data_IF_268134354877
#
_entry.id   IF_268134354877
#
_cell.length_a   1.000
_cell.length_b   1.000
_cell.length_c   1.000
_cell.angle_alpha   90.00
_cell.angle_beta   90.00
_cell.angle_gamma   90.00
#
_symmetry.space_group_name_H-M   'P 1'
#
loop_
_entity.id
_entity.type
_entity.pdbx_description
1 polymer ?
#
# COMPACT_ATOMS: atom_id res chain seq x y z
N UNK A 1 7.88 45.08 10.72
CA UNK A 1 7.03 44.98 11.27
C UNK A 1 7.30 42.97 11.39
N UNK A 2 8.24 42.61 12.04
CA UNK A 2 8.10 41.24 12.32
C UNK A 2 6.82 40.46 12.69
N UNK A 3 6.72 39.44 12.00
CA UNK A 3 5.73 38.53 11.94
C UNK A 3 6.55 36.78 12.87
N UNK A 4 6.35 36.44 14.06
CA UNK A 4 6.92 35.39 14.63
C UNK A 4 5.70 34.21 14.18
N UNK A 5 6.19 33.61 13.58
CA UNK A 5 5.45 32.30 13.45
C UNK A 5 5.41 31.31 14.36
N UNK A 6 4.79 31.23 15.28
CA UNK A 6 4.98 30.62 16.68
C UNK A 6 4.57 28.91 15.81
N UNK A 7 5.76 28.17 15.56
CA UNK A 7 6.16 26.66 15.82
C UNK A 7 4.91 25.88 16.61
N UNK A 8 3.75 25.35 16.18
CA UNK A 8 2.83 24.64 17.37
C UNK A 8 3.60 23.27 17.16
N UNK A 9 4.13 23.14 18.11
CA UNK A 9 4.77 21.40 18.71
C UNK A 9 3.15 20.48 18.71
N UNK A 10 3.39 19.77 17.51
CA UNK A 10 2.39 18.83 17.22
C UNK A 10 2.66 17.67 18.29
N UNK A 11 1.63 16.86 18.60
CA UNK A 11 1.82 15.62 19.86
C UNK A 11 2.84 15.09 19.25
N UNK A 12 4.15 14.60 20.26
CA UNK A 12 4.63 13.86 20.22
C UNK A 12 4.41 12.39 19.76
N UNK A 13 4.66 11.84 18.18
CA UNK A 13 4.02 10.65 18.15
C UNK A 13 5.72 9.57 18.12
N UNK A 14 5.63 8.76 19.06
CA UNK A 14 6.39 7.57 18.89
C UNK A 14 7.65 7.56 17.42
N UNK A 15 8.78 7.99 17.09
CA UNK A 15 9.37 7.14 16.80
C UNK A 15 9.65 5.71 16.55
N UNK A 16 8.72 4.97 15.76
CA UNK A 16 9.74 3.86 15.24
C UNK A 16 11.15 3.03 15.41
N UNK A 17 11.96 2.55 15.96
CA UNK A 17 13.34 2.00 16.06
C UNK A 17 13.54 1.93 14.83
N UNK A 18 14.89 2.76 14.48
CA UNK A 18 15.35 2.89 12.92
C UNK A 18 15.49 2.28 12.60
N UNK A 19 15.03 0.89 11.43
CA UNK A 19 15.34 -0.29 11.06
C UNK A 19 16.70 -0.65 10.88
N UNK A 20 17.71 0.08 10.98
CA UNK A 20 19.27 -0.18 10.78
C UNK A 20 19.76 -1.44 11.45
N UNK A 21 19.03 -0.60 13.04
CA UNK A 21 19.90 -1.53 13.85
C UNK A 21 19.29 -3.05 14.20
N UNK A 22 18.31 -2.88 13.36
CA UNK A 22 17.65 -4.11 13.36
C UNK A 22 17.81 -5.68 12.57
N UNK A 23 19.07 -5.59 12.01
CA UNK A 23 19.88 -6.65 11.15
C UNK A 23 21.12 -6.76 11.75
N UNK A 24 21.58 -8.16 12.18
CA UNK A 24 22.37 -8.12 12.52
C UNK A 24 23.78 -8.06 11.22
N UNK A 25 24.61 -7.39 11.11
CA UNK A 25 25.45 -7.83 9.85
C UNK A 25 26.59 -8.85 9.89
N UNK A 26 26.30 -9.87 8.98
CA UNK A 26 26.55 -11.38 8.97
C UNK A 26 26.06 -12.01 9.32
N UNK A 27 24.49 -12.94 8.84
CA UNK A 27 23.95 -14.03 8.90
C UNK A 27 25.08 -14.75 8.00
N UNK A 28 25.23 -16.23 9.14
CA UNK A 28 26.20 -17.05 8.07
C UNK A 28 25.48 -17.45 6.69
N UNK A 29 26.20 -17.85 5.36
CA UNK A 29 25.06 -18.45 4.27
C UNK A 29 24.63 -19.39 5.03
N UNK A 30 23.05 -19.54 4.31
CA UNK A 30 22.50 -20.66 5.21
C UNK A 30 23.29 -21.75 4.08
N UNK A 31 23.70 -23.23 4.89
CA UNK A 31 23.38 -24.37 4.29
C UNK A 31 22.51 -24.71 3.15
N UNK A 32 23.14 -26.09 2.64
CA UNK A 32 22.01 -26.30 1.20
C UNK A 32 21.22 -26.89 2.05
N UNK A 33 20.06 -25.72 1.39
CA UNK A 33 18.55 -26.02 1.73
C UNK A 33 18.03 -26.81 1.00
N UNK A 34 17.66 -28.17 2.06
CA UNK A 34 17.21 -29.00 1.52
C UNK A 34 15.69 -29.20 1.60
N UNK A 35 14.82 -28.97 1.07
CA UNK A 35 13.44 -28.65 0.51
C UNK A 35 13.05 -29.72 0.81
N UNK A 36 11.80 -29.57 2.39
CA UNK A 36 11.24 -30.71 3.05
C UNK A 36 10.27 -31.40 2.17
N UNK A 37 10.25 -32.77 2.12
CA UNK A 37 9.50 -33.67 1.35
C UNK A 37 8.22 -33.30 1.67
N UNK A 38 7.35 -33.15 1.03
CA UNK A 38 5.99 -32.31 1.13
C UNK A 38 5.24 -33.82 1.78
N UNK A 39 5.04 -33.84 2.78
CA UNK A 39 4.15 -35.00 3.55
C UNK A 39 2.46 -33.68 3.86
N UNK A 40 1.61 -34.98 3.72
CA UNK A 40 0.02 -34.01 4.28
C UNK A 40 -0.33 -33.53 5.79
N UNK A 41 0.77 -34.25 7.26
CA UNK A 41 0.97 -33.39 7.95
C UNK A 41 1.86 -32.25 8.04
N UNK A 42 2.82 -32.05 7.12
CA UNK A 42 3.65 -30.82 6.96
C UNK A 42 2.39 -29.79 6.26
N UNK A 43 1.90 -30.14 5.27
CA UNK A 43 0.64 -29.22 4.79
C UNK A 43 -0.46 -29.11 5.96
N UNK A 44 -1.18 -29.82 6.59
CA UNK A 44 -1.48 -29.05 7.60
C UNK A 44 -1.27 -28.50 8.73
N UNK A 45 0.02 -28.52 9.04
CA UNK A 45 0.67 -27.81 9.77
C UNK A 45 1.12 -26.33 10.22
N UNK A 46 1.09 -26.31 8.48
CA UNK A 46 1.47 -24.57 7.88
C UNK A 46 0.38 -24.26 7.05
N UNK A 47 -0.40 -24.63 7.09
CA UNK A 47 -1.79 -24.00 6.22
C UNK A 47 -2.38 -23.17 7.05
N UNK A 48 -2.64 -22.16 6.89
CA UNK A 48 -3.46 -20.72 7.95
C UNK A 48 -4.92 -20.55 6.72
N UNK A 49 -5.83 -20.47 7.46
CA UNK A 49 -6.86 -20.24 6.71
C UNK A 49 -7.95 -19.30 7.31
N UNK A 50 -8.37 -18.13 6.77
CA UNK A 50 -8.93 -17.30 7.64
C UNK A 50 -10.36 -17.09 6.60
N UNK A 51 -11.08 -17.58 7.02
CA UNK A 51 -12.59 -18.09 6.25
C UNK A 51 -13.42 -16.82 6.14
N UNK A 52 -13.39 -15.61 6.89
CA UNK A 52 -14.00 -13.58 7.41
C UNK A 52 -13.28 -13.58 6.36
N UNK A 53 -11.63 -13.50 5.65
CA UNK A 53 -11.45 -12.98 4.47
C UNK A 53 -11.39 -13.74 3.13
N UNK A 54 -11.86 -14.93 2.81
CA UNK A 54 -11.71 -15.94 2.02
C UNK A 54 -10.45 -16.50 2.08
N UNK A 55 -9.59 -15.71 2.75
CA UNK A 55 -8.00 -16.43 2.49
C UNK A 55 -7.34 -17.43 3.01
N UNK A 56 -6.59 -18.25 1.74
CA UNK A 56 -5.79 -19.33 2.38
C UNK A 56 -4.22 -18.89 2.33
N UNK A 57 -3.52 -19.40 3.00
CA UNK A 57 -2.00 -18.91 3.30
C UNK A 57 -1.29 -20.69 3.48
N UNK A 58 -0.49 -20.86 2.76
CA UNK A 58 0.11 -22.10 2.75
C UNK A 58 1.98 -22.08 2.26
N UNK A 59 2.55 -21.98 3.48
CA UNK A 59 3.97 -22.44 3.64
C UNK A 59 4.70 -24.03 4.16
N UNK A 60 3.87 -24.79 3.51
CA UNK A 60 4.80 -26.07 3.87
C UNK A 60 5.67 -26.36 3.33
N UNK A 61 5.67 -25.87 2.00
CA UNK A 61 6.78 -25.55 1.05
C UNK A 61 8.26 -25.20 1.12
N UNK A 62 7.91 -24.02 2.21
CA UNK A 62 9.13 -23.21 2.38
C UNK A 62 9.82 -24.34 3.23
N UNK A 63 12.00 -24.04 2.79
CA UNK A 63 12.49 -24.81 3.67
C UNK A 63 12.84 -24.02 5.08
N UNK A 64 12.12 -24.06 5.84
CA UNK A 64 12.57 -23.49 7.05
C UNK A 64 12.64 -24.74 8.36
N UNK A 65 13.60 -24.99 9.06
CA UNK A 65 14.29 -25.65 10.29
C UNK A 65 12.62 -25.58 10.86
N UNK A 66 12.54 -27.18 11.93
CA UNK A 66 11.55 -26.92 12.93
C UNK A 66 11.71 -26.39 13.70
N UNK A 67 10.74 -25.64 14.64
CA UNK A 67 10.96 -24.50 15.51
C UNK A 67 11.17 -23.23 15.15
N UNK A 68 11.37 -23.03 13.66
CA UNK A 68 11.41 -21.72 13.05
C UNK A 68 10.49 -20.69 13.38
N UNK A 69 9.30 -21.38 13.14
CA UNK A 69 8.05 -20.35 13.42
C UNK A 69 7.62 -20.14 14.64
N UNK A 70 8.19 -20.65 15.78
CA UNK A 70 8.29 -20.32 16.95
C UNK A 70 9.24 -19.36 17.55
N UNK A 71 10.44 -19.41 16.64
CA UNK A 71 11.38 -18.71 17.27
C UNK A 71 11.89 -17.44 16.54
N UNK A 72 10.79 -17.10 15.78
CA UNK A 72 9.97 -16.09 14.92
C UNK A 72 8.98 -15.18 15.59
N UNK A 73 8.41 -15.86 16.23
CA UNK A 73 6.78 -15.36 17.35
C UNK A 73 7.06 -14.05 17.78
N UNK A 74 8.49 -13.70 18.48
CA UNK A 74 8.95 -12.58 19.43
C UNK A 74 8.96 -11.49 18.14
N UNK A 75 9.28 -11.54 17.21
CA UNK A 75 9.43 -10.77 16.06
C UNK A 75 8.03 -10.53 15.14
N UNK A 76 7.44 -11.65 14.91
CA UNK A 76 5.98 -11.51 14.72
C UNK A 76 5.03 -10.91 15.57
N UNK A 77 5.46 -10.69 16.93
CA UNK A 77 4.33 -9.51 17.45
C UNK A 77 5.09 -8.46 17.63
N UNK A 78 6.68 -8.19 17.56
CA UNK A 78 7.02 -6.80 17.07
C UNK A 78 6.09 -6.08 15.79
N UNK A 79 6.30 -6.96 15.15
CA UNK A 79 5.81 -6.15 13.84
C UNK A 79 4.26 -5.92 13.63
N UNK A 80 3.37 -6.64 13.69
CA UNK A 80 2.31 -6.43 14.74
C UNK A 80 2.22 -4.96 15.62
N UNK A 81 2.94 -4.96 16.43
CA UNK A 81 2.66 -3.29 17.18
C UNK A 81 3.39 -2.43 16.58
N UNK A 82 4.20 -3.01 15.52
CA UNK A 82 4.68 -1.76 14.98
C UNK A 82 3.79 -1.26 13.54
N UNK A 83 3.22 -2.36 13.19
CA UNK A 83 1.77 -1.95 12.39
C UNK A 83 0.54 -1.27 12.99
N UNK A 84 0.51 -1.63 13.78
CA UNK A 84 -0.73 -0.86 14.79
C UNK A 84 0.03 0.62 14.93
N UNK A 85 1.40 0.84 15.15
CA UNK A 85 1.66 2.26 15.07
C UNK A 85 1.55 2.88 14.08
N UNK A 86 1.82 2.66 13.06
CA UNK A 86 2.07 3.22 11.92
C UNK A 86 0.56 3.36 11.44
N UNK A 87 -0.65 2.34 11.79
CA UNK A 87 -1.68 3.07 11.27
C UNK A 87 -2.19 4.41 12.35
N UNK A 88 -1.66 4.34 13.40
CA UNK A 88 -2.10 5.33 14.07
C UNK A 88 -1.44 6.50 13.97
N UNK A 89 -0.30 6.82 13.00
CA UNK A 89 0.35 7.95 12.85
C UNK A 89 1.84 7.60 12.80
N UNK A 90 2.15 7.07 13.56
CA UNK A 90 4.06 6.71 13.86
C UNK A 90 4.38 7.17 12.77
N UNK A 91 5.87 7.55 13.24
CA UNK A 91 6.57 8.23 12.06
C UNK A 91 7.91 6.85 11.15
N UNK A 92 7.25 7.03 10.21
CA UNK A 92 7.89 5.41 9.47
C UNK A 92 9.46 6.19 8.60
N UNK A 93 9.34 7.08 8.37
CA UNK A 93 10.47 7.78 7.66
C UNK A 93 10.78 8.54 8.15
N UNK A 94 11.99 8.07 9.40
CA UNK A 94 12.97 9.21 10.20
C UNK A 94 13.44 10.25 9.38
N UNK A 95 13.94 10.22 8.58
CA UNK A 95 15.01 11.22 7.71
C UNK A 95 14.21 12.38 6.52
N UNK A 96 13.23 12.15 6.95
CA UNK A 96 11.63 12.73 6.17
C UNK A 96 10.85 13.54 7.19
N UNK A 97 11.01 12.56 8.34
CA UNK A 97 9.92 12.54 9.81
C UNK A 97 8.28 12.81 8.99
N UNK A 98 7.98 11.69 7.97
CA UNK A 98 6.95 11.40 7.35
C UNK A 98 6.07 9.95 7.62
N UNK A 99 4.59 10.22 8.33
CA UNK A 99 3.72 9.11 8.42
C UNK A 99 3.81 8.62 7.32
N UNK A 100 3.34 6.94 7.11
CA UNK A 100 2.78 6.59 5.76
C UNK A 100 1.24 6.10 6.04
N UNK A 101 0.41 6.52 5.12
CA UNK A 101 -1.58 7.40 5.47
C UNK A 101 -1.82 6.18 4.90
N UNK A 102 -1.44 5.40 3.61
CA UNK A 102 -2.54 4.93 2.76
C UNK A 102 -3.83 3.79 3.12
N UNK A 103 -3.65 3.37 4.23
CA UNK A 103 -4.92 2.87 5.13
C UNK A 103 -5.90 3.57 4.98
N UNK A 104 -5.68 4.92 5.67
CA UNK A 104 -6.58 5.74 5.78
C UNK A 104 -7.00 6.49 4.72
N UNK A 105 -6.55 6.38 3.56
CA UNK A 105 -7.37 6.59 2.13
C UNK A 105 -8.34 5.08 1.97
N UNK A 106 -8.28 4.16 2.48
CA UNK A 106 -9.41 3.43 2.55
C UNK A 106 -10.34 3.60 3.70
N UNK A 107 -9.94 4.37 4.83
CA UNK A 107 -10.96 4.38 5.89
C UNK A 107 -10.43 5.52 6.44
N UNK A 108 -11.06 6.22 6.13
CA UNK A 108 -10.46 8.08 6.31
C UNK A 108 -10.60 8.27 7.93
N UNK A 109 -11.50 7.38 8.86
CA UNK A 109 -11.72 7.81 10.29
C UNK A 109 -10.24 6.91 10.84
N UNK A 110 -9.86 6.20 10.31
CA UNK A 110 -7.91 5.55 10.99
C UNK A 110 -6.96 6.38 11.15
N UNK A 111 -7.34 8.30 10.61
CA UNK A 111 -6.55 9.43 10.46
C UNK A 111 -6.06 10.05 11.59
N UNK A 112 -5.05 10.09 11.51
CA UNK A 112 -4.65 10.47 13.36
C UNK A 112 -4.89 12.03 13.77
N UNK A 113 -5.63 12.37 12.67
CA UNK A 113 -5.98 13.81 13.00
C UNK A 113 -7.15 14.14 12.14
N UNK A 114 -7.73 14.90 13.10
CA UNK A 114 -9.32 15.14 11.98
C UNK A 114 -9.27 15.76 10.65
N UNK A 115 -8.05 17.22 11.14
CA UNK A 115 -7.79 17.57 9.20
C UNK A 115 -7.57 16.71 8.41
N UNK A 116 -6.88 15.70 8.62
CA UNK A 116 -5.85 14.81 8.02
C UNK A 116 -7.70 14.27 6.94
N UNK A 117 -7.78 13.20 8.47
CA UNK A 117 -9.75 12.73 7.28
C UNK A 117 -10.31 13.71 6.46
N UNK A 118 -10.59 14.73 6.66
CA UNK A 118 -11.67 15.99 6.35
C UNK A 118 -10.69 16.20 4.50
N UNK A 119 -9.31 15.94 5.08
CA UNK A 119 -8.61 16.43 4.04
C UNK A 119 -8.83 15.24 2.37
N UNK A 120 -8.78 14.15 3.00
CA UNK A 120 -9.13 12.53 2.66
C UNK A 120 -10.09 12.72 1.85
N UNK A 121 -11.04 12.79 2.78
CA UNK A 121 -12.59 12.84 2.40
C UNK A 121 -12.67 13.88 0.94
N UNK A 122 -12.26 15.00 1.73
CA UNK A 122 -12.77 16.18 0.14
C UNK A 122 -12.06 15.82 -0.96
N UNK A 123 -10.69 15.30 -0.83
CA UNK A 123 -9.89 15.13 -1.95
C UNK A 123 -10.63 13.97 -3.00
N UNK A 124 -11.04 12.75 -2.07
CA UNK A 124 -11.87 11.51 -2.59
C UNK A 124 -13.28 12.04 -3.55
N UNK A 125 -14.11 13.05 -2.88
CA UNK A 125 -15.19 13.61 -2.92
C UNK A 125 -14.80 14.51 -4.27
N UNK A 126 -14.00 15.40 -4.21
CA UNK A 126 -13.33 16.12 -5.85
C UNK A 126 -13.13 15.21 -6.46
N UNK A 127 -12.35 14.24 -6.42
CA UNK A 127 -12.08 12.88 -7.58
C UNK A 127 -13.73 12.92 -8.04
N UNK A 128 -14.37 12.30 -7.61
CA UNK A 128 -15.64 11.64 -7.69
C UNK A 128 -16.45 12.86 -8.60
N UNK A 129 -16.58 13.97 -8.13
CA UNK A 129 -17.41 14.96 -8.55
C UNK A 129 -16.18 15.36 -10.16
N UNK A 130 -15.31 15.21 -10.14
CA UNK A 130 -14.58 15.85 -11.25
C UNK A 130 -14.55 14.38 -12.85
N UNK A 131 -14.42 13.52 -11.80
CA UNK A 131 -14.68 12.27 -13.06
C UNK A 131 -16.58 12.48 -13.24
N UNK A 132 -17.17 12.83 -12.93
CA UNK A 132 -18.77 12.70 -13.03
C UNK A 132 -18.77 13.45 -14.04
N UNK A 133 -18.29 15.01 -13.73
CA UNK A 133 -17.89 16.56 -14.89
C UNK A 133 -17.59 15.97 -16.14
N UNK A 134 -16.20 15.53 -15.95
CA UNK A 134 -15.48 14.41 -17.37
C UNK A 134 -16.45 13.63 -18.40
N UNK A 135 -17.06 13.13 -17.39
CA UNK A 135 -17.74 11.70 -17.76
C UNK A 135 -19.23 12.06 -18.38
N UNK A 136 -19.67 13.13 -18.27
CA UNK A 136 -20.89 13.81 -18.26
C UNK A 136 -20.56 14.99 -19.76
N UNK A 137 -19.58 14.93 -20.02
CA UNK A 137 -18.99 16.21 -20.53
C UNK A 137 -18.80 17.81 -20.26
N UNK A 138 -19.16 18.11 -19.25
CA UNK A 138 -19.16 19.30 -18.73
C UNK A 138 -17.66 20.13 -18.69
N UNK A 139 -16.68 18.90 -18.82
CA UNK A 139 -15.30 19.04 -19.13
C UNK A 139 -14.97 18.42 -20.22
N UNK A 140 -14.71 19.18 -21.47
CA UNK A 140 -14.86 19.00 -22.57
C UNK A 140 -13.35 19.17 -23.35
N UNK A 141 -13.01 18.81 -24.57
CA UNK A 141 -12.14 19.21 -25.14
C UNK A 141 -11.78 20.17 -25.86
N UNK A 142 -11.22 21.05 -26.00
CA UNK A 142 -11.32 22.20 -26.98
C UNK A 142 -11.99 22.62 -28.83
N UNK A 143 -11.75 21.53 -28.65
CA UNK A 143 -12.64 20.59 -30.46
C UNK A 143 -14.26 20.54 -29.97
N UNK A 144 -14.84 20.46 -28.97
CA UNK A 144 -16.29 20.17 -28.81
C UNK A 144 -16.22 18.41 -28.23
N UNK A 145 -17.21 18.04 -27.89
CA UNK A 145 -17.26 16.67 -27.79
C UNK A 145 -16.57 16.17 -26.44
N UNK A 146 -16.23 14.80 -26.15
CA UNK A 146 -16.30 14.40 -24.54
C UNK A 146 -14.85 13.42 -24.97
N UNK A 147 -14.18 13.82 -24.08
CA UNK A 147 -13.00 12.83 -24.08
C UNK A 147 -13.10 11.56 -24.11
N UNK A 148 -12.55 10.77 -25.32
CA UNK A 148 -12.37 9.32 -25.64
C UNK A 148 -10.88 8.68 -24.96
N UNK A 149 -9.94 9.33 -24.73
CA UNK A 149 -8.34 9.10 -23.85
C UNK A 149 -8.34 9.42 -23.00
N UNK A 150 -7.24 8.37 -22.41
CA UNK A 150 -6.74 8.90 -21.31
C UNK A 150 -4.88 8.22 -21.34
N UNK A 151 -4.22 9.66 -21.47
CA UNK A 151 -2.74 9.06 -21.55
C UNK A 151 -2.38 9.01 -20.04
N UNK A 152 -1.53 8.14 -19.53
CA UNK A 152 -1.33 7.87 -17.90
C UNK A 152 0.63 8.11 -18.71
N UNK A 153 1.15 9.09 -18.29
CA UNK A 153 2.76 8.85 -18.08
C UNK A 153 3.19 8.87 -17.10
N UNK A 154 3.76 7.92 -16.80
CA UNK A 154 4.41 7.80 -15.04
C UNK A 154 5.57 6.66 -15.24
N UNK A 155 6.76 6.69 -14.32
CA UNK A 155 7.59 5.16 -14.01
C UNK A 155 7.43 4.77 -12.81
N UNK A 156 7.72 3.18 -12.64
CA UNK A 156 7.30 2.63 -11.69
C UNK A 156 6.02 2.39 -10.97
N UNK A 157 6.24 2.86 -9.57
CA UNK A 157 4.77 2.81 -8.96
C UNK A 157 3.63 4.05 -9.62
N UNK A 158 4.78 4.80 -10.60
CA UNK A 158 3.35 5.46 -10.97
C UNK A 158 2.58 5.54 -11.99
N UNK A 159 3.03 4.08 -12.51
CA UNK A 159 2.36 3.82 -13.79
C UNK A 159 1.85 2.15 -13.70
N UNK A 160 2.56 1.34 -12.65
CA UNK A 160 2.51 -0.47 -12.57
C UNK A 160 0.78 -0.44 -12.05
N UNK A 161 0.64 0.39 -10.60
CA UNK A 161 -0.08 0.64 -10.16
C UNK A 161 -1.91 0.58 -11.15
N UNK A 162 -1.96 2.00 -11.36
CA UNK A 162 -2.89 2.21 -12.39
C UNK A 162 -2.91 1.40 -13.70
N UNK A 163 -2.04 0.35 -13.85
CA UNK A 163 -1.83 -0.17 -15.43
C UNK A 163 -2.80 -1.83 -14.65
N UNK A 164 -2.20 -1.92 -13.49
CA UNK A 164 -2.68 -3.33 -13.07
C UNK A 164 -4.19 -3.07 -13.01
N UNK A 165 -5.08 -1.57 -12.50
CA UNK A 165 -6.51 -1.67 -11.98
C UNK A 165 -6.79 -1.69 -13.71
N UNK A 166 -6.51 -1.13 -14.00
CA UNK A 166 -6.84 -1.50 -15.64
C UNK A 166 -6.83 -2.80 -16.44
N UNK A 167 -5.63 -3.10 -16.36
CA UNK A 167 -5.51 -4.94 -16.96
C UNK A 167 -6.85 -5.37 -16.08
N UNK A 168 -7.23 -5.35 -15.16
CA UNK A 168 -7.70 -5.87 -13.70
C UNK A 168 -9.37 -5.94 -13.46
N UNK A 169 -9.96 -4.57 -14.08
CA UNK A 169 -11.23 -4.03 -13.84
C UNK A 169 -11.22 -3.50 -15.57
N UNK A 170 -10.65 -2.94 -16.11
CA UNK A 170 -10.65 -2.71 -17.36
C UNK A 170 -11.09 -3.81 -18.44
N UNK A 171 -12.06 -3.41 -19.54
CA UNK A 171 -12.50 -4.11 -20.81
C UNK A 171 -11.67 -3.90 -21.68
N UNK A 172 -10.69 -3.91 -22.69
CA UNK A 172 -10.23 -3.38 -23.45
C UNK A 172 -11.24 -3.63 -24.93
N UNK A 173 -11.67 -2.88 -25.54
CA UNK A 173 -12.65 -3.06 -26.28
C UNK A 173 -14.34 -3.30 -26.16
N UNK A 174 -14.35 -3.68 -24.85
CA UNK A 174 -15.65 -3.36 -23.98
C UNK A 174 -16.53 -2.06 -24.17
N UNK A 175 -17.64 -2.38 -24.29
CA UNK A 175 -18.59 -1.40 -24.40
C UNK A 175 -19.36 -0.44 -23.05
N UNK A 176 -18.41 -1.18 -22.00
CA UNK A 176 -18.59 -0.07 -21.22
C UNK A 176 -17.50 0.66 -20.39
N UNK A 177 -16.12 0.50 -21.07
CA UNK A 177 -15.40 1.51 -20.63
C UNK A 177 -15.61 3.01 -21.29
N UNK A 178 -15.52 3.75 -20.43
CA UNK A 178 -15.69 5.12 -21.10
C UNK A 178 -14.78 5.99 -21.92
N UNK A 179 -13.69 5.47 -21.27
CA UNK A 179 -12.17 6.03 -22.10
C UNK A 179 -11.53 5.00 -22.37
N UNK A 180 -10.54 4.63 -23.43
CA UNK A 180 -9.44 3.80 -23.56
C UNK A 180 -7.77 4.67 -22.87
N UNK A 181 -7.51 3.39 -22.04
CA UNK A 181 -6.38 4.19 -21.26
C UNK A 181 -4.94 3.53 -21.93
N UNK A 182 -4.08 4.28 -22.03
CA UNK A 182 -2.64 4.39 -22.83
C UNK A 182 -1.61 4.58 -21.31
N UNK A 183 -0.78 3.96 -21.77
CA UNK A 183 0.54 4.29 -20.85
C UNK A 183 1.41 4.50 -21.32
N UNK A 184 2.78 5.09 -20.66
CA UNK A 184 4.07 5.59 -21.00
C UNK A 184 4.83 5.57 -19.96
N UNK A 185 5.51 3.85 -19.92
CA UNK A 185 6.06 4.06 -18.65
C UNK A 185 7.36 3.82 -18.61
N UNK A 186 8.13 4.10 -20.08
CA UNK A 186 9.53 3.89 -20.29
C UNK A 186 9.93 5.06 -20.77
N UNK A 187 11.15 5.48 -20.90
CA UNK A 187 11.60 6.83 -21.61
C UNK A 187 12.72 5.94 -23.29
N UNK A 188 12.44 4.69 -23.38
CA UNK A 188 12.83 4.42 -24.53
C UNK A 188 12.10 4.60 -25.57
#
# INVERSE_FOLDING_TARGET
VGSSEGSASGPDNPELPSGRDAFPASRPAPGPVTVPAMSWDRFKAHYFHAPKLGFGLDVSRMPFPDGYLESMAPRLAQAFADMAALEQGAIANPDEKRMVGHYWLRQPELAPTPELRDAITRTIDAIKEFVAAVHAGDIAPPSGGKFKDLLVVGIGGSALGPQLVNHALGRPGGRRDKMRVTFIDNTD
#
